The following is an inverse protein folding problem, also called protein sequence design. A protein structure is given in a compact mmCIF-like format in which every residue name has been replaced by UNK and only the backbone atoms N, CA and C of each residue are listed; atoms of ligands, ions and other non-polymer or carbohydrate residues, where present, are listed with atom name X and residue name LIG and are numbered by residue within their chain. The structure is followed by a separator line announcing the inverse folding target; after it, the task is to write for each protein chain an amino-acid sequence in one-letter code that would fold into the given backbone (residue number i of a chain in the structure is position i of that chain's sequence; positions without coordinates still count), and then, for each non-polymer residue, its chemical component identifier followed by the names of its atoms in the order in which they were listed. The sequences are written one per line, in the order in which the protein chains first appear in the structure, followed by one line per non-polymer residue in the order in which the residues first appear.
data_IF_336952824733
#
_entry.id   IF_336952824733
#
_cell.length_a   1.000
_cell.length_b   1.000
_cell.length_c   1.000
_cell.angle_alpha   90.00
_cell.angle_beta   90.00
_cell.angle_gamma   90.00
#
_symmetry.space_group_name_H-M   'P 1'
#
loop_
_entity.id
_entity.type
_entity.pdbx_description
1 polymer ?
#
# COMPACT_ATOMS: atom_id res chain seq x y z
N UNK A 1 27.36 2.62 -4.69
CA UNK A 1 26.00 1.90 -4.28
C UNK A 1 24.87 2.78 -4.47
N UNK A 2 24.53 3.99 -3.23
CA UNK A 2 23.52 5.09 -3.44
C UNK A 2 22.97 5.72 -4.87
N UNK A 3 24.35 6.28 -5.47
CA UNK A 3 23.49 6.76 -6.82
C UNK A 3 23.43 5.42 -7.68
N UNK A 4 23.54 4.65 -7.60
CA UNK A 4 22.88 3.48 -8.30
C UNK A 4 21.14 2.72 -8.13
N UNK A 5 21.14 2.70 -6.81
CA UNK A 5 20.28 2.23 -6.39
C UNK A 5 18.78 3.43 -6.70
N UNK A 6 19.28 4.76 -6.76
CA UNK A 6 18.61 6.02 -7.02
C UNK A 6 18.39 5.83 -8.23
N UNK A 7 19.13 5.65 -9.42
CA UNK A 7 19.27 5.55 -10.88
C UNK A 7 17.80 4.59 -11.36
N UNK A 8 18.05 3.56 -10.33
CA UNK A 8 17.74 2.28 -11.26
C UNK A 8 16.03 2.13 -10.66
N UNK A 9 16.04 3.00 -9.90
CA UNK A 9 14.53 3.18 -9.14
C UNK A 9 13.75 4.41 -10.12
N UNK A 10 14.35 5.28 -10.27
CA UNK A 10 14.17 6.41 -11.04
C UNK A 10 14.13 5.72 -12.73
N UNK A 11 14.84 5.01 -12.74
CA UNK A 11 14.73 4.28 -14.05
C UNK A 11 13.22 3.26 -14.24
N UNK A 12 13.27 2.39 -13.05
CA UNK A 12 11.60 1.52 -12.93
C UNK A 12 10.10 2.75 -13.19
N UNK A 13 10.97 3.66 -12.83
CA UNK A 13 9.59 5.26 -12.75
C UNK A 13 9.79 5.49 -13.77
N UNK A 14 10.36 5.90 -14.17
CA UNK A 14 10.14 6.02 -16.06
C UNK A 14 9.53 5.46 -17.30
N UNK A 15 10.31 3.90 -16.53
CA UNK A 15 9.41 2.93 -17.53
C UNK A 15 8.27 2.64 -17.19
N UNK A 16 7.55 2.72 -16.32
CA UNK A 16 6.25 2.60 -15.75
C UNK A 16 4.96 4.41 -15.35
N UNK A 17 5.55 4.83 -15.85
CA UNK A 17 4.90 6.23 -16.08
C UNK A 17 3.57 6.54 -16.85
N UNK A 18 3.85 6.25 -17.62
CA UNK A 18 2.34 6.14 -18.38
C UNK A 18 1.06 5.46 -17.77
N UNK A 19 1.83 4.06 -17.16
CA UNK A 19 0.91 3.13 -16.30
C UNK A 19 0.63 3.63 -14.97
N UNK A 20 1.15 4.70 -14.12
CA UNK A 20 1.10 5.30 -13.35
C UNK A 20 0.07 6.37 -13.36
N UNK A 21 0.31 6.95 -14.03
CA UNK A 21 -0.77 8.21 -14.63
C UNK A 21 -2.03 7.71 -15.16
N UNK A 22 -2.23 6.30 -15.63
CA UNK A 22 -3.54 5.67 -15.96
C UNK A 22 -3.94 5.00 -14.60
N UNK A 23 -3.19 4.63 -13.77
CA UNK A 23 -3.63 4.02 -12.42
C UNK A 23 -4.24 5.74 -11.45
N UNK A 24 -3.53 6.29 -11.73
CA UNK A 24 -4.07 8.00 -10.84
C UNK A 24 -5.27 8.10 -11.95
N UNK A 25 -5.57 8.21 -13.27
CA UNK A 25 -6.90 8.84 -13.58
C UNK A 25 -7.71 7.49 -13.32
N UNK A 26 -7.66 5.94 -13.22
CA UNK A 26 -8.64 5.48 -12.76
C UNK A 26 -8.86 5.38 -11.33
N UNK A 27 -8.50 5.91 -10.43
CA UNK A 27 -8.43 6.28 -8.92
C UNK A 27 -9.24 7.52 -9.08
N UNK A 28 -9.07 8.39 -9.69
CA UNK A 28 -9.71 9.67 -9.61
C UNK A 28 -11.27 9.59 -10.11
N UNK A 29 -11.37 9.06 -11.23
CA UNK A 29 -12.18 8.96 -11.88
C UNK A 29 -13.62 7.55 -11.00
N UNK A 30 -13.09 6.76 -10.79
CA UNK A 30 -13.59 6.06 -9.71
C UNK A 30 -14.36 5.89 -8.23
N UNK A 31 -12.92 6.49 -7.76
CA UNK A 31 -13.78 7.31 -6.43
C UNK A 31 -14.32 8.47 -6.97
N UNK A 32 -14.31 9.34 -7.35
CA UNK A 32 -15.95 9.73 -8.12
C UNK A 32 -16.78 9.49 -8.04
N UNK A 33 -17.07 8.48 -8.48
CA UNK A 33 -18.11 7.68 -9.22
C UNK A 33 -18.87 6.92 -8.04
N UNK A 34 -18.09 6.16 -7.07
CA UNK A 34 -18.09 5.36 -6.15
C UNK A 34 -18.77 6.77 -5.32
N UNK A 35 -17.92 7.29 -4.93
CA UNK A 35 -18.72 8.47 -3.92
C UNK A 35 -19.62 9.27 -4.27
N UNK A 36 -20.15 9.51 -5.18
CA UNK A 36 -21.21 9.90 -5.59
C UNK A 36 -22.24 9.18 -5.63
N UNK A 37 -22.08 7.69 -6.06
CA UNK A 37 -23.57 6.70 -6.12
C UNK A 37 -23.90 6.60 -5.13
N UNK A 38 -22.68 6.37 -3.73
CA UNK A 38 -22.55 6.39 -2.17
C UNK A 38 -23.65 7.74 -1.63
N UNK A 39 -22.95 8.35 -2.10
CA UNK A 39 -23.94 9.49 -1.25
C UNK A 39 -25.42 10.00 -1.91
N UNK A 40 -25.69 9.11 -3.43
CA UNK A 40 -27.07 9.43 -3.65
C UNK A 40 -27.66 8.69 -2.97
N UNK A 41 -27.07 7.21 -2.63
CA UNK A 41 -28.05 6.15 -1.90
C UNK A 41 -28.26 6.87 -1.32
N UNK A 42 -27.48 7.35 0.11
CA UNK A 42 -27.70 7.78 1.49
C UNK A 42 -28.52 8.94 1.71
N UNK A 43 -28.36 10.27 0.42
CA UNK A 43 -29.54 10.60 0.29
C UNK A 43 -31.03 10.15 0.51
N UNK A 44 -31.37 9.12 -0.01
CA UNK A 44 -32.47 8.54 -0.01
C UNK A 44 -33.21 8.41 1.40
N UNK A 45 -32.16 7.95 2.20
CA UNK A 45 -32.89 8.05 3.74
C UNK A 45 -33.10 9.06 4.77
N UNK A 46 -32.61 10.56 3.44
CA UNK A 46 -33.43 11.60 4.10
C UNK A 46 -34.85 12.01 3.52
N UNK A 47 -35.80 12.45 4.26
CA UNK A 47 -37.34 12.72 4.24
C UNK A 47 -37.12 13.43 2.87
N UNK A 48 -36.50 14.79 3.43
CA UNK A 48 -36.77 15.89 2.38
C UNK A 48 -35.31 15.57 1.28
N UNK A 49 -35.25 14.82 1.00
CA UNK A 49 -34.67 14.73 0.09
C UNK A 49 -35.17 15.11 -1.91
N UNK A 50 -36.35 14.26 -2.14
CA UNK A 50 -37.28 14.53 -2.39
C UNK A 50 -37.74 15.65 -3.16
N UNK A 51 -38.10 16.54 -1.90
CA UNK A 51 -38.83 17.99 -2.07
C UNK A 51 -37.92 18.75 -2.06
N UNK A 52 -36.39 18.84 -1.87
CA UNK A 52 -35.44 19.75 -1.85
C UNK A 52 -35.16 19.23 -3.55
N UNK A 53 -35.07 18.34 -3.87
CA UNK A 53 -34.54 18.15 -5.37
C UNK A 53 -35.35 18.19 -6.72
N UNK A 54 -36.84 18.49 -5.98
CA UNK A 54 -37.61 19.33 -6.85
C UNK A 54 -37.95 20.70 -7.09
N UNK A 55 -37.53 21.36 -5.70
CA UNK A 55 -37.19 22.90 -5.98
C UNK A 55 -36.29 23.37 -6.44
N UNK A 56 -34.92 22.44 -6.84
CA UNK A 56 -33.90 22.58 -7.93
C UNK A 56 -33.10 24.10 -7.18
N UNK A 57 -33.28 24.12 -5.73
CA UNK A 57 -32.89 25.61 -5.62
C UNK A 57 -31.13 24.68 -4.77
N UNK A 58 -30.10 25.05 -5.50
CA UNK A 58 -28.74 24.63 -5.55
C UNK A 58 -27.76 24.87 -3.79
N UNK A 59 -28.34 25.88 -3.18
CA UNK A 59 -27.83 25.82 -1.78
C UNK A 59 -28.43 24.70 -0.72
N UNK A 60 -29.76 24.79 -1.28
CA UNK A 60 -30.37 23.86 0.15
C UNK A 60 -29.73 21.97 -0.61
N UNK A 61 -29.50 22.27 -1.76
CA UNK A 61 -28.97 20.87 -2.55
C UNK A 61 -27.56 20.92 -1.35
N UNK A 62 -26.52 21.50 -1.34
CA UNK A 62 -25.30 21.79 -1.23
C UNK A 62 -25.40 21.58 0.33
N UNK A 63 -26.37 22.18 1.17
CA UNK A 63 -26.39 22.09 2.68
C UNK A 63 -26.77 20.08 2.94
N UNK A 64 -27.78 19.78 2.22
CA UNK A 64 -28.19 18.39 2.25
C UNK A 64 -27.22 17.58 1.94
N UNK A 65 -25.81 17.87 1.27
CA UNK A 65 -25.02 16.70 0.58
C UNK A 65 -23.88 17.01 2.07
N UNK A 66 -23.85 18.63 2.01
CA UNK A 66 -22.40 18.28 3.25
C UNK A 66 -23.10 17.97 4.29
N UNK A 67 -24.33 18.19 5.01
CA UNK A 67 -24.73 17.06 5.75
C UNK A 67 -24.97 15.66 5.89
N UNK A 68 -24.83 15.01 4.57
CA UNK A 68 -25.39 13.54 4.49
C UNK A 68 -23.51 13.10 4.30
N UNK A 69 -22.71 13.97 4.30
CA UNK A 69 -20.93 13.36 4.72
C UNK A 69 -20.35 13.80 5.82
N UNK A 70 -20.79 14.56 6.85
CA UNK A 70 -20.86 14.82 7.94
C UNK A 70 -20.82 13.78 8.93
N UNK A 71 -22.69 13.37 8.25
CA UNK A 71 -23.36 12.15 9.54
C UNK A 71 -22.65 10.84 9.12
N UNK A 72 -22.14 10.98 7.38
CA UNK A 72 -21.50 9.85 7.22
C UNK A 72 -20.45 9.34 7.05
N UNK A 73 -19.51 10.20 8.06
CA UNK A 73 -17.98 10.20 8.00
C UNK A 73 -17.32 9.62 7.66
N UNK A 74 -17.82 8.61 8.75
CA UNK A 74 -17.42 6.70 8.40
C UNK A 74 -17.00 5.76 7.34
N UNK A 75 -18.49 6.07 6.71
CA UNK A 75 -18.64 5.46 5.38
C UNK A 75 -17.65 5.67 4.06
N UNK A 76 -17.04 7.23 4.20
CA UNK A 76 -16.87 7.71 3.43
C UNK A 76 -14.74 7.79 3.94
N UNK A 77 -14.81 7.53 4.99
CA UNK A 77 -13.17 7.54 5.20
C UNK A 77 -12.89 5.51 4.68
N UNK A 78 -14.20 5.08 5.18
CA UNK A 78 -13.73 3.46 4.46
C UNK A 78 -13.18 3.37 2.73
N UNK A 79 -13.82 3.89 2.23
CA UNK A 79 -14.47 4.13 0.47
C UNK A 79 -13.18 5.05 0.19
N UNK A 80 -12.34 5.76 0.97
CA UNK A 80 -11.44 6.79 0.23
C UNK A 80 -10.32 6.36 1.28
N UNK A 81 -9.73 5.32 1.99
CA UNK A 81 -8.76 4.00 2.49
C UNK A 81 -8.90 3.11 1.58
N UNK A 82 -9.81 2.38 1.32
CA UNK A 82 -9.64 1.08 0.24
C UNK A 82 -9.01 1.66 -0.77
N UNK A 83 -9.65 2.60 -1.52
CA UNK A 83 -9.13 3.07 -2.72
C UNK A 83 -7.75 3.46 -2.32
N UNK A 84 -7.40 3.90 -2.04
CA UNK A 84 -5.69 5.16 -1.48
C UNK A 84 -4.85 3.57 -1.35
N UNK A 85 -5.05 2.57 -0.67
CA UNK A 85 -4.36 1.54 -0.41
C UNK A 85 -4.64 0.54 -1.52
N UNK A 86 -5.66 0.55 -2.22
CA UNK A 86 -5.43 -0.48 -3.65
C UNK A 86 -5.13 0.18 -4.62
N UNK A 87 -4.60 1.78 -4.62
CA UNK A 87 -3.94 2.60 -5.58
C UNK A 87 -2.30 2.18 -5.00
N UNK A 88 -1.84 2.20 -3.85
CA UNK A 88 -0.86 1.98 -3.53
C UNK A 88 -0.11 0.84 -4.03
N UNK A 89 -0.98 -0.27 -3.59
CA UNK A 89 -0.49 -1.92 -3.65
C UNK A 89 -0.12 -1.81 -5.43
N UNK A 90 -1.18 -1.25 -6.05
CA UNK A 90 -0.82 -1.12 -7.71
C UNK A 90 0.33 -0.80 -7.58
N UNK A 91 1.08 0.46 -7.75
CA UNK A 91 2.49 1.07 -8.02
C UNK A 91 3.00 0.25 -7.09
N UNK A 92 3.07 -0.27 -5.99
CA UNK A 92 4.44 -1.18 -5.42
C UNK A 92 4.50 -2.63 -6.22
N UNK A 93 3.49 -3.06 -6.55
CA UNK A 93 3.24 -4.10 -7.28
C UNK A 93 4.07 -4.10 -8.88
N UNK A 94 4.37 -2.47 -9.60
CA UNK A 94 5.39 -2.52 -10.67
C UNK A 94 6.27 -1.60 -10.35
N UNK A 95 6.68 -1.84 -8.75
CA UNK A 95 8.36 -1.49 -8.51
C UNK A 95 8.82 -2.74 -7.49
N UNK A 96 9.04 -3.40 -8.73
CA UNK A 96 9.37 -4.40 -7.94
C UNK A 96 10.82 -4.48 -7.46
N UNK A 97 11.12 -5.39 -6.02
CA UNK A 97 12.45 -5.33 -5.13
C UNK A 97 13.32 -6.46 -6.31
N UNK A 98 14.50 -5.48 -6.83
CA UNK A 98 15.19 -6.50 -8.12
C UNK A 98 16.45 -5.84 -7.79
N UNK A 99 17.67 -6.52 -7.74
CA UNK A 99 19.20 -6.69 -7.90
C UNK A 99 19.29 -6.17 -9.31
N UNK A 100 20.43 -5.26 -9.70
CA UNK A 100 21.08 -5.40 -11.15
C UNK A 100 22.24 -6.28 -11.38
N UNK A 101 21.39 -6.67 -12.80
CA UNK A 101 22.11 -7.94 -13.23
C UNK A 101 24.07 -7.47 -13.10
N UNK A 102 24.15 -6.11 -13.06
CA UNK A 102 25.81 -6.20 -12.94
C UNK A 102 26.27 -6.22 -11.48
N UNK A 103 25.53 -6.18 -10.30
CA UNK A 103 25.70 -6.43 -9.47
C UNK A 103 25.73 -8.13 -8.58
N UNK A 104 24.75 -8.96 -9.54
CA UNK A 104 24.84 -10.55 -9.53
C UNK A 104 26.60 -10.41 -10.01
N UNK A 105 27.08 -9.74 -11.11
CA UNK A 105 28.43 -10.31 -11.43
C UNK A 105 29.94 -9.83 -11.03
N UNK A 106 29.26 -8.57 -10.30
CA UNK A 106 30.53 -7.78 -9.54
C UNK A 106 30.98 -8.51 -8.12
N UNK A 107 31.78 -8.60 -7.65
CA UNK A 107 32.62 -9.11 -6.75
C UNK A 107 32.41 -8.79 -5.30
N UNK A 108 31.36 -7.71 -5.53
CA UNK A 108 31.10 -7.03 -4.39
C UNK A 108 30.76 -7.94 -3.13
N UNK A 109 31.20 -7.53 -2.04
CA UNK A 109 30.92 -8.67 -0.52
C UNK A 109 29.37 -8.77 -0.54
N UNK A 110 28.53 -9.65 0.18
CA UNK A 110 27.51 -10.05 0.52
C UNK A 110 26.67 -8.68 1.55
N UNK A 111 27.42 -8.02 2.01
CA UNK A 111 27.27 -7.37 2.85
C UNK A 111 26.66 -5.83 2.34
N UNK A 112 28.10 -5.35 1.25
CA UNK A 112 28.06 -4.36 -0.11
C UNK A 112 26.19 -4.76 -0.39
N UNK A 113 26.10 -5.74 -1.28
CA UNK A 113 24.91 -6.48 -2.04
C UNK A 113 23.38 -6.07 -1.01
N UNK A 114 23.36 -6.26 -0.03
CA UNK A 114 22.20 -6.18 1.20
C UNK A 114 21.83 -5.13 1.21
N UNK A 115 23.43 -4.00 1.50
CA UNK A 115 23.57 -2.25 1.71
C UNK A 115 22.75 -1.67 0.36
N UNK A 116 22.85 -2.17 -0.52
CA UNK A 116 22.18 -1.68 -1.63
C UNK A 116 20.66 -2.16 -1.76
N UNK A 117 20.15 -3.41 -1.31
CA UNK A 117 18.78 -3.74 -1.31
C UNK A 117 17.72 -3.00 -0.48
N UNK A 118 18.51 -2.93 0.78
CA UNK A 118 18.17 -1.76 1.83
C UNK A 118 17.62 -0.40 1.47
N UNK A 119 18.71 -0.20 0.96
CA UNK A 119 18.94 1.62 0.34
C UNK A 119 17.46 1.47 -0.64
N UNK A 120 17.69 0.58 -1.81
CA UNK A 120 16.84 0.69 -2.60
C UNK A 120 14.96 -0.16 -2.27
N UNK A 121 15.04 -0.77 -1.35
CA UNK A 121 13.75 -0.28 -0.26
C UNK A 121 13.03 0.81 0.22
N UNK A 122 14.11 1.38 0.93
CA UNK A 122 13.79 2.33 1.76
C UNK A 122 12.96 3.41 0.69
N UNK A 123 13.99 3.61 -0.85
CA UNK A 123 13.75 4.52 -1.69
C UNK A 123 12.37 4.39 -2.61
N UNK A 124 11.69 2.66 -2.39
CA UNK A 124 11.02 2.49 -3.04
C UNK A 124 9.77 3.01 -1.73
N UNK A 125 10.21 2.99 -0.10
CA UNK A 125 8.91 3.14 0.67
C UNK A 125 8.85 4.31 0.38
N UNK A 126 10.02 5.52 0.34
CA UNK A 126 9.87 7.01 0.47
C UNK A 126 9.49 7.39 -0.94
N UNK A 127 8.86 6.67 -1.62
CA UNK A 127 8.68 7.04 -2.91
C UNK A 127 6.82 6.85 -2.80
N UNK A 128 6.41 5.62 -2.12
CA UNK A 128 4.74 5.42 -1.95
C UNK A 128 4.39 6.38 -0.93
N UNK A 129 5.38 7.00 0.16
CA UNK A 129 4.77 7.74 1.29
C UNK A 129 4.93 9.02 0.48
N UNK A 130 5.62 9.34 -0.61
CA UNK A 130 5.24 10.80 -1.36
C UNK A 130 3.70 10.63 -2.11
N UNK A 131 3.40 9.56 -2.45
CA UNK A 131 2.31 9.59 -3.34
C UNK A 131 1.51 9.78 -2.69
N UNK A 132 1.16 9.18 -1.34
CA UNK A 132 0.28 9.44 -0.45
C UNK A 132 0.17 9.99 0.12
N UNK A 133 1.08 11.35 0.05
CA UNK A 133 0.82 12.69 0.69
C UNK A 133 0.55 13.27 -0.98
N UNK A 134 0.61 13.17 -1.61
CA UNK A 134 0.77 13.52 -2.93
C UNK A 134 -1.54 13.21 -3.36
N UNK A 135 -1.94 12.06 -2.71
CA UNK A 135 -3.07 11.53 -3.06
C UNK A 135 -4.20 12.43 -1.71
N UNK A 136 -3.34 12.47 -1.05
CA UNK A 136 -4.04 13.06 0.66
C UNK A 136 -4.60 14.78 0.66
N UNK A 137 -3.71 15.56 -0.21
CA UNK A 137 -3.44 16.91 -1.05
C UNK A 137 -4.43 17.16 -2.17
N UNK A 138 -5.16 15.67 -2.64
CA UNK A 138 -6.18 15.72 -3.78
C UNK A 138 -7.58 15.12 -2.89
N UNK A 139 -8.14 16.54 -2.80
CA UNK A 139 -9.84 16.42 -2.43
C UNK A 139 -10.47 14.99 -1.78
N UNK A 140 -10.52 14.04 -2.39
CA UNK A 140 -11.43 12.89 -1.87
C UNK A 140 -10.25 11.98 -0.99
N UNK A 141 -8.70 12.14 -1.61
CA UNK A 141 -7.93 11.33 -0.57
C UNK A 141 -7.55 11.73 1.06
N UNK A 142 -7.93 13.33 1.11
CA UNK A 142 -8.11 14.02 2.31
C UNK A 142 -8.54 13.41 3.42
N UNK A 143 -9.72 12.58 2.88
CA UNK A 143 -10.09 11.59 3.78
C UNK A 143 -9.71 10.47 4.69
N UNK A 144 -8.27 9.83 3.76
CA UNK A 144 -7.73 8.86 4.69
C UNK A 144 -7.42 9.85 5.71
N UNK A 145 -6.61 10.98 6.04
CA UNK A 145 -6.31 11.33 7.58
C UNK A 145 -7.34 12.06 8.35
N UNK A 146 -8.30 12.28 8.29
CA UNK A 146 -9.49 12.79 8.31
C UNK A 146 -10.08 11.93 9.51
N UNK A 147 -9.61 11.94 11.18
CA UNK A 147 -9.74 10.52 11.99
C UNK A 147 -9.23 11.56 12.89
N UNK A 148 -9.86 11.05 14.14
CA UNK A 148 -10.07 11.23 15.26
C UNK A 148 -7.99 10.65 15.74
N UNK A 149 -7.78 12.03 16.92
CA UNK A 149 -6.14 11.16 16.90
C UNK A 149 -5.93 9.85 17.25
N UNK A 150 -6.39 9.14 18.40
CA UNK A 150 -6.28 8.21 18.28
C UNK A 150 -6.38 6.78 17.40
N UNK A 151 -7.26 7.29 16.21
CA UNK A 151 -7.89 6.54 15.28
C UNK A 151 -6.30 6.56 14.32
N UNK A 152 -5.99 7.84 14.23
CA UNK A 152 -4.83 8.03 13.52
C UNK A 152 -3.86 7.49 13.75
N UNK A 153 -3.10 7.34 14.97
CA UNK A 153 -2.26 6.40 15.15
C UNK A 153 -2.34 5.19 14.63
N UNK A 154 -3.38 4.52 14.77
CA UNK A 154 -3.71 2.92 14.59
C UNK A 154 -3.52 2.91 13.07
N UNK A 155 -3.94 3.88 12.24
CA UNK A 155 -4.07 3.82 10.73
C UNK A 155 -2.31 4.19 10.53
N UNK A 156 -1.81 5.19 11.13
CA UNK A 156 -0.79 5.28 10.64
C UNK A 156 0.73 4.42 10.80
N UNK A 157 0.19 3.37 11.85
CA UNK A 157 1.09 2.30 12.10
C UNK A 157 0.65 1.16 10.87
N UNK A 158 -0.60 0.79 10.29
CA UNK A 158 -1.06 -0.08 9.93
C UNK A 158 -0.59 0.20 8.63
N UNK A 159 -0.59 1.47 8.13
CA UNK A 159 0.02 2.41 6.70
C UNK A 159 1.58 1.71 6.36
N UNK A 160 2.04 2.32 7.80
CA UNK A 160 3.30 2.04 7.43
C UNK A 160 4.05 0.26 7.04
N UNK A 161 3.48 0.12 8.09
CA UNK A 161 3.58 -1.73 7.87
C UNK A 161 2.93 -2.92 6.60
N UNK A 162 2.00 -2.09 6.28
CA UNK A 162 0.77 -2.31 4.66
C UNK A 162 2.40 -2.05 3.73
N UNK A 163 2.92 -0.97 3.95
CA UNK A 163 4.03 -0.40 3.02
C UNK A 163 5.44 -0.92 2.77
N UNK A 164 6.01 -1.43 4.12
CA UNK A 164 7.16 -2.41 4.02
C UNK A 164 6.42 -3.73 3.49
N UNK A 165 5.56 -4.22 3.94
CA UNK A 165 4.91 -5.64 3.39
C UNK A 165 5.07 -5.78 1.60
N UNK A 166 3.92 -4.62 1.46
CA UNK A 166 3.83 -3.98 -0.18
C UNK A 166 5.37 -4.44 -1.03
N UNK A 167 6.43 -3.49 -0.45
CA UNK A 167 7.22 -2.78 -0.84
C UNK A 167 8.36 -4.23 -1.49
N UNK A 168 8.10 -5.17 -0.08
CA UNK A 168 8.82 -6.55 -0.20
C UNK A 168 8.47 -7.52 -0.81
N UNK A 169 8.42 -7.18 -2.41
CA UNK A 169 7.64 -7.97 -3.67
C UNK A 169 9.61 -8.45 -4.41
N UNK A 170 9.89 -9.66 -3.77
CA UNK A 170 10.91 -9.89 -4.89
C UNK A 170 10.59 -10.09 -5.85
N UNK A 171 10.98 -9.71 -7.06
CA UNK A 171 11.35 -10.45 -8.22
C UNK A 171 12.36 -10.75 -8.95
N UNK A 172 13.10 -12.08 -8.93
CA UNK A 172 14.52 -12.51 -10.14
C UNK A 172 14.37 -11.67 -11.37
N UNK A 173 13.46 -11.11 -11.56
CA UNK A 173 13.42 -10.52 -13.10
C UNK A 173 13.60 -11.61 -14.01
N UNK A 174 14.08 -12.34 -14.65
CA UNK A 174 13.98 -13.35 -15.81
C UNK A 174 13.30 -13.97 -15.37
N UNK A 175 12.18 -14.04 -14.88
CA UNK A 175 11.36 -15.33 -14.28
C UNK A 175 10.78 -16.54 -15.50
N UNK A 176 11.36 -16.81 -16.42
CA UNK A 176 10.83 -17.53 -17.44
C UNK A 176 12.06 -18.09 -17.67
N UNK A 177 13.41 -17.92 -17.68
CA UNK A 177 14.65 -18.42 -17.90
C UNK A 177 15.09 -18.94 -16.43
N UNK A 178 14.19 -18.32 -15.50
CA UNK A 178 15.04 -18.92 -14.03
C UNK A 178 14.26 -19.87 -13.50
N UNK A 179 12.55 -20.26 -14.04
CA UNK A 179 11.80 -21.67 -14.10
C UNK A 179 12.57 -22.61 -15.10
N UNK A 180 13.21 -22.24 -16.21
CA UNK A 180 13.60 -23.59 -17.20
C UNK A 180 14.89 -24.04 -16.12
N UNK A 181 16.05 -23.13 -15.77
CA UNK A 181 17.42 -23.01 -15.45
C UNK A 181 17.01 -23.97 -13.76
N UNK A 182 16.40 -23.65 -12.67
CA UNK A 182 16.36 -24.12 -11.83
C UNK A 182 14.89 -23.80 -11.41
N UNK A 183 14.11 -24.78 -11.74
CA UNK A 183 12.96 -24.95 -11.37
C UNK A 183 12.93 -24.97 -9.33
N UNK A 184 13.96 -25.40 -9.02
CA UNK A 184 13.56 -25.45 -7.48
C UNK A 184 13.85 -24.10 -6.68
N UNK A 185 14.54 -23.45 -7.60
CA UNK A 185 14.85 -21.69 -6.90
C UNK A 185 14.10 -21.06 -6.84
N UNK A 186 12.94 -21.03 -7.95
CA UNK A 186 11.11 -20.51 -8.05
C UNK A 186 10.06 -21.25 -6.92
N UNK A 187 10.28 -22.62 -6.47
CA UNK A 187 9.22 -22.92 -5.58
C UNK A 187 9.92 -22.99 -4.49
N UNK A 188 9.39 -21.84 -4.08
CA UNK A 188 8.92 -21.25 -2.38
C UNK A 188 10.12 -21.20 -1.08
N UNK A 189 10.68 -20.78 -1.25
CA UNK A 189 11.46 -20.02 0.26
C UNK A 189 10.24 -19.48 0.90
N UNK A 190 9.74 -20.52 1.92
CA UNK A 190 9.30 -20.18 3.10
C UNK A 190 8.93 -18.62 3.37
N UNK A 191 10.15 -18.32 3.74
CA UNK A 191 10.00 -16.90 4.16
C UNK A 191 9.60 -15.64 3.21
N UNK A 192 9.55 -15.95 1.73
CA UNK A 192 9.16 -15.57 0.34
C UNK A 192 7.66 -15.32 0.61
N UNK A 193 7.15 -16.98 0.73
CA UNK A 193 5.84 -17.22 0.76
C UNK A 193 4.99 -16.10 1.87
N UNK A 194 5.60 -16.41 3.06
CA UNK A 194 5.50 -15.98 4.56
C UNK A 194 5.07 -14.14 4.61
N UNK A 195 6.23 -13.37 3.63
CA UNK A 195 5.98 -12.43 3.88
C UNK A 195 5.17 -11.63 2.90
N UNK A 196 4.82 -12.29 1.61
CA UNK A 196 3.64 -11.63 0.33
C UNK A 196 2.62 -12.16 0.20
N UNK A 197 2.67 -13.45 0.79
CA UNK A 197 1.03 -13.76 1.49
C UNK A 197 0.52 -14.22 2.61
N UNK A 198 1.35 -14.55 3.75
CA UNK A 198 0.89 -14.41 5.51
C UNK A 198 0.56 -13.27 5.68
N UNK A 199 1.37 -12.64 5.69
CA UNK A 199 1.83 -11.04 6.25
C UNK A 199 1.04 -10.21 5.27
N UNK A 200 1.26 -10.30 4.43
CA UNK A 200 0.34 -9.14 3.43
C UNK A 200 -1.28 -9.55 4.04
N UNK A 201 -1.72 -11.06 3.71
CA UNK A 201 -3.15 -11.49 4.86
C UNK A 201 -3.60 -10.68 5.87
N UNK A 202 -2.60 -11.28 6.45
CA UNK A 202 -2.76 -10.58 7.92
C UNK A 202 -3.01 -8.88 8.19
N UNK A 203 -1.86 -8.17 7.77
CA UNK A 203 -2.52 -6.81 7.43
C UNK A 203 -3.60 -5.83 6.29
N UNK A 204 -4.11 -7.12 6.20
CA UNK A 204 -5.23 -6.46 5.18
C UNK A 204 -6.71 -7.02 6.11
N UNK A 205 -6.29 -7.95 6.98
CA UNK A 205 -7.06 -8.20 7.76
C UNK A 205 -7.25 -7.70 9.22
N UNK A 206 -5.92 -7.19 9.66
CA UNK A 206 -6.18 -6.17 11.12
C UNK A 206 -6.70 -4.77 9.96
N UNK A 207 -6.23 -4.72 8.93
CA UNK A 207 -7.20 -3.16 8.82
C UNK A 207 -8.71 -3.15 7.88
N UNK A 208 -9.30 -4.50 7.98
CA UNK A 208 -10.95 -4.66 7.56
C UNK A 208 -11.25 -4.65 8.93
N UNK A 209 -10.94 -5.32 10.08
CA UNK A 209 -10.98 -5.10 11.38
C UNK A 209 -11.35 -3.44 12.12
N UNK A 210 -10.25 -2.98 11.89
CA UNK A 210 -9.73 -1.49 11.93
C UNK A 210 -11.25 -0.82 11.34
N UNK A 211 -10.96 -0.72 10.24
CA UNK A 211 -12.46 0.24 9.52
C UNK A 211 -13.94 -0.63 9.87
N UNK A 212 -13.93 -1.89 10.46
CA UNK A 212 -14.96 -2.43 10.74
C UNK A 212 -15.36 -1.60 12.17
N UNK A 213 -14.04 -1.54 13.30
CA UNK A 213 -14.57 -0.93 14.34
C UNK A 213 -14.80 0.20 14.56
N UNK A 214 -14.30 1.06 14.14
CA UNK A 214 -14.61 2.89 13.49
C UNK A 214 -15.48 3.00 13.05
N UNK A 215 -16.83 2.25 11.87
CA UNK A 215 -17.91 2.12 12.04
C UNK A 215 -18.87 2.03 12.72
N UNK A 216 -18.50 0.82 13.75
CA UNK A 216 -19.66 0.76 15.06
C UNK A 216 -18.93 1.50 16.16
N UNK A 217 -18.20 2.23 16.06
CA UNK A 217 -17.55 2.71 17.08
C UNK A 217 -16.67 4.20 16.45
N UNK A 218 -17.75 4.87 16.04
CA UNK A 218 -17.14 6.47 15.72
C UNK A 218 -16.19 7.24 16.97
N UNK A 219 -16.53 7.12 18.43
CA UNK A 219 -16.14 8.02 19.32
C UNK A 219 -14.69 6.82 19.46
N UNK A 220 -13.91 6.74 18.79
CA UNK A 220 -12.23 5.93 18.94
C UNK A 220 -11.53 6.46 19.99
N UNK A 221 -11.50 6.18 21.00
CA UNK A 221 -11.05 6.59 22.29
C UNK A 221 -9.25 5.81 22.80
N UNK A 222 -8.64 6.71 23.07
CA UNK A 222 -7.25 6.12 23.34
C UNK A 222 -7.27 4.72 23.94
N UNK A 223 -8.02 4.77 24.62
CA UNK A 223 -8.60 3.16 25.60
C UNK A 223 -8.50 2.06 24.01
N UNK A 224 -9.57 2.45 23.11
CA UNK A 224 -9.66 1.20 21.34
C UNK A 224 -7.84 1.30 21.61
N UNK A 225 -7.31 2.05 21.46
CA UNK A 225 -5.87 2.18 21.10
C UNK A 225 -4.84 0.86 21.34
N UNK A 226 -4.96 1.03 23.42
CA UNK A 226 -4.66 -0.31 23.36
C UNK A 226 -4.82 -1.72 23.24
N UNK A 227 -5.59 -1.59 22.42
CA UNK A 227 -6.28 -2.97 21.96
C UNK A 227 -5.32 -3.24 20.28
N UNK A 228 -4.86 -2.32 20.09
CA UNK A 228 -3.73 -2.99 18.89
C UNK A 228 -2.50 -2.98 19.73
N UNK A 229 -2.14 -2.73 20.53
CA UNK A 229 -1.00 -2.66 21.18
C UNK A 229 -0.14 -4.63 20.31
N UNK A 230 -0.88 -5.51 20.77
CA UNK A 230 -0.38 -6.98 20.38
C UNK A 230 -0.24 -6.65 18.75
N UNK A 231 -1.43 -6.70 18.10
CA UNK A 231 -0.87 -6.42 17.07
C UNK A 231 0.13 -5.78 16.01
N UNK A 232 0.40 -4.68 16.71
CA UNK A 232 1.88 -4.10 16.26
C UNK A 232 2.59 -4.66 17.05
N UNK A 233 3.05 -5.18 18.26
CA UNK A 233 3.75 -6.12 18.60
C UNK A 233 4.17 -7.46 17.87
N UNK A 234 3.29 -7.71 17.28
CA UNK A 234 3.28 -9.12 16.44
C UNK A 234 3.93 -8.55 14.95
N UNK A 235 3.83 -7.46 14.00
CA UNK A 235 3.97 -6.65 12.96
C UNK A 235 5.75 -6.16 13.27
N UNK A 236 5.72 -5.61 14.57
CA UNK A 236 7.25 -5.55 14.78
C UNK A 236 8.31 -6.85 14.60
N UNK A 237 7.54 -7.65 15.43
CA UNK A 237 8.23 -9.07 15.40
C UNK A 237 8.46 -9.41 13.79
N UNK A 238 7.68 -9.79 13.12
CA UNK A 238 7.31 -10.08 12.03
C UNK A 238 8.62 -9.55 10.71
N UNK A 239 8.37 -7.88 10.99
CA UNK A 239 9.30 -7.39 9.96
C UNK A 239 10.94 -7.30 11.01
N UNK A 240 11.23 -7.26 12.32
CA UNK A 240 12.55 -7.64 12.63
C UNK A 240 12.82 -9.12 12.04
N UNK A 241 12.11 -10.27 12.12
CA UNK A 241 12.02 -11.71 11.94
C UNK A 241 12.70 -12.13 10.17
N UNK A 242 11.77 -11.20 9.40
CA UNK A 242 11.25 -11.52 8.01
C UNK A 242 11.77 -10.27 7.11
N UNK A 243 12.62 -9.10 6.82
CA UNK A 243 12.69 -8.71 6.26
C UNK A 243 14.26 -8.66 6.22
N UNK A 244 15.12 -9.34 6.62
CA UNK A 244 16.51 -9.18 6.55
C UNK A 244 16.45 -10.70 5.80
N UNK A 245 15.78 -11.24 5.97
CA UNK A 245 15.82 -13.02 5.47
C UNK A 245 15.62 -12.70 3.65
N UNK A 246 14.37 -12.04 3.31
CA UNK A 246 13.91 -11.51 2.53
C UNK A 246 14.51 -11.12 1.47
N UNK A 247 15.54 -10.33 1.80
CA UNK A 247 16.52 -9.49 1.17
C UNK A 247 17.40 -10.75 0.83
N UNK A 248 18.16 -11.60 1.76
CA UNK A 248 19.24 -12.78 1.21
C UNK A 248 18.50 -13.41 1.04
N UNK A 249 17.54 -13.66 0.09
CA UNK A 249 16.98 -14.75 -0.45
C UNK A 249 17.01 -13.98 -2.06
N UNK A 250 17.77 -12.89 -2.27
CA UNK A 250 17.59 -11.97 -3.56
C UNK A 250 18.75 -12.39 -3.50
N UNK A 251 20.21 -12.09 -2.73
CA UNK A 251 21.24 -12.36 -3.04
C UNK A 251 21.50 -13.87 -3.80
N UNK A 252 20.35 -14.86 -3.13
CA UNK A 252 20.45 -15.73 -3.87
C UNK A 252 19.97 -16.39 -5.21
N UNK A 253 19.19 -15.40 -5.82
CA UNK A 253 18.87 -15.38 -7.18
C UNK A 253 20.31 -14.92 -8.01
N UNK A 254 21.51 -14.91 -7.54
CA UNK A 254 22.98 -15.14 -8.33
C UNK A 254 23.09 -16.27 -8.63
N UNK A 255 22.70 -17.46 -8.22
CA UNK A 255 22.76 -18.69 -8.74
C UNK A 255 21.88 -18.85 -10.32
N UNK A 256 20.94 -18.08 -10.44
CA UNK A 256 20.41 -18.15 -11.94
C UNK A 256 21.17 -17.46 -12.81
N UNK A 257 22.10 -16.72 -12.79
CA UNK A 257 23.28 -15.87 -13.48
C UNK A 257 24.20 -16.36 -13.83
N UNK A 258 24.72 -17.07 -12.53
CA UNK A 258 25.96 -17.99 -12.80
C UNK A 258 25.45 -19.60 -12.47
N UNK A 259 25.05 -20.26 -13.27
CA UNK A 259 25.09 -21.51 -12.46
C UNK A 259 26.76 -22.09 -12.01
N UNK A 260 26.76 -22.68 -10.96
CA UNK A 260 27.69 -22.63 -10.52
C UNK A 260 28.30 -24.26 -10.73
N UNK A 261 28.55 -25.00 -12.03
CA UNK A 261 29.26 -25.97 -12.82
C UNK A 261 29.75 -26.94 -11.41
N UNK A 262 28.58 -28.09 -10.90
CA UNK A 262 29.06 -29.33 -10.54
C UNK A 262 29.82 -29.91 -11.14
#
# INVERSE_FOLDING_TARGET
MKKLAFYRLMLSLRRNILLFLFYMVCYLVLSIVVINHVTYWLAFDYPDFISIVRTGDRSLLQDLVFQIIIENQTVYHCISALFTLALIWLFSLRLPLQLPGALYVCPAGKADKLHYLRLYLAGKITLLVLLLLIITYTGWGGFFFYLQPPALVVQISLTAFLFLAFSLNPDPGNRKEALKKCPDIVTERSSKTFVSVYWSGLLILENTIFYSVLYVKPNFSWFDTLWWLPALALNIWLTRRHVTPVLEIMLDYEKLYFPIRE
#
